data_IF_602466559589
#
_entry.id   IF_602466559589
#
_cell.length_a   1.000
_cell.length_b   1.000
_cell.length_c   1.000
_cell.angle_alpha   90.00
_cell.angle_beta   90.00
_cell.angle_gamma   90.00
#
_symmetry.space_group_name_H-M   'P 1'
#
loop_
_entity.id
_entity.type
_entity.pdbx_description
1 polymer ?
#
# COMPACT_ATOMS: atom_id res chain seq x y z
N UNK A 1 2.85 37.55 -22.44
CA UNK A 1 2.66 36.04 -22.79
C UNK A 1 3.05 35.13 -21.75
N UNK A 2 3.69 35.90 -20.80
CA UNK A 2 3.62 34.38 -19.19
C UNK A 2 2.14 33.94 -19.04
N UNK A 3 1.39 34.67 -18.86
CA UNK A 3 -0.01 34.29 -18.23
C UNK A 3 -0.44 33.35 -19.34
N UNK A 4 -0.10 33.42 -20.66
CA UNK A 4 -0.68 32.39 -21.43
C UNK A 4 -0.30 30.91 -21.42
N UNK A 5 1.08 30.86 -21.28
CA UNK A 5 2.13 29.95 -21.03
C UNK A 5 1.45 29.29 -19.46
N UNK A 6 1.27 29.63 -18.57
CA UNK A 6 1.13 29.32 -17.08
C UNK A 6 -0.40 28.85 -17.36
N UNK A 7 -1.60 29.54 -17.76
CA UNK A 7 -2.69 29.37 -17.96
C UNK A 7 -2.51 27.47 -18.82
N UNK A 8 -2.32 27.52 -20.02
CA UNK A 8 -2.12 26.12 -20.79
C UNK A 8 -1.57 25.19 -19.97
N UNK A 9 -0.38 25.40 -19.12
CA UNK A 9 0.36 24.66 -18.53
C UNK A 9 -0.65 23.99 -17.66
N UNK A 10 -1.39 24.95 -16.35
CA UNK A 10 -2.73 24.40 -15.58
C UNK A 10 -3.44 23.74 -16.08
N UNK A 11 -4.44 23.83 -17.35
CA UNK A 11 -5.28 23.42 -18.29
C UNK A 11 -4.70 21.84 -18.79
N UNK A 12 -3.69 21.66 -18.95
CA UNK A 12 -3.13 20.29 -19.42
C UNK A 12 -2.38 19.80 -18.18
N UNK A 13 -2.52 19.94 -17.10
CA UNK A 13 -2.33 19.32 -15.46
C UNK A 13 -3.41 18.81 -14.90
N UNK A 14 -4.24 20.06 -15.32
CA UNK A 14 -5.96 19.28 -15.05
C UNK A 14 -6.62 18.64 -15.72
N UNK A 15 -6.21 18.46 -17.30
CA UNK A 15 -6.60 17.58 -17.82
C UNK A 15 -6.20 16.17 -17.86
N UNK A 16 -4.91 16.16 -17.40
CA UNK A 16 -4.41 14.68 -17.17
C UNK A 16 -4.64 14.24 -15.98
N UNK A 17 -5.28 15.34 -14.65
CA UNK A 17 -5.85 14.82 -13.71
C UNK A 17 -7.36 13.62 -14.25
N UNK A 18 -7.83 14.93 -14.19
CA UNK A 18 -9.23 15.05 -14.55
C UNK A 18 -10.22 13.65 -15.53
N UNK A 19 -9.08 13.53 -16.59
CA UNK A 19 -9.22 12.87 -17.50
C UNK A 19 -10.21 11.20 -17.55
N UNK A 20 -9.55 10.60 -16.55
CA UNK A 20 -9.83 9.40 -16.32
C UNK A 20 -11.43 9.53 -15.54
N UNK A 21 -11.41 10.41 -14.79
CA UNK A 21 -13.14 10.26 -14.35
C UNK A 21 -13.63 11.04 -14.82
N UNK A 22 -13.69 11.81 -15.95
CA UNK A 22 -14.37 12.10 -17.15
C UNK A 22 -14.96 10.64 -17.55
N UNK A 23 -13.84 9.56 -17.69
CA UNK A 23 -14.23 8.38 -18.49
C UNK A 23 -15.11 7.50 -17.69
N UNK A 24 -14.83 7.80 -16.51
CA UNK A 24 -15.67 6.93 -15.49
C UNK A 24 -17.03 7.22 -15.74
N UNK A 25 -17.09 8.68 -15.64
CA UNK A 25 -18.04 9.31 -15.47
C UNK A 25 -19.28 8.61 -16.88
N UNK A 26 -18.82 8.68 -18.34
CA UNK A 26 -19.01 8.49 -19.27
C UNK A 26 -19.71 7.47 -19.47
N UNK A 27 -18.98 6.34 -18.70
CA UNK A 27 -19.22 4.88 -18.82
C UNK A 27 -20.66 4.47 -17.91
N UNK A 28 -20.50 5.44 -16.44
CA UNK A 28 -21.70 5.89 -15.64
C UNK A 28 -23.03 6.08 -16.29
N UNK A 29 -22.85 6.85 -17.18
CA UNK A 29 -23.69 7.92 -18.07
C UNK A 29 -24.36 6.74 -19.09
N UNK A 30 -23.51 5.76 -19.90
CA UNK A 30 -23.36 4.92 -20.42
C UNK A 30 -25.19 3.77 -19.91
N UNK A 31 -24.46 3.06 -18.46
CA UNK A 31 -25.53 2.63 -17.94
C UNK A 31 -26.74 3.25 -17.94
N UNK A 32 -26.68 4.40 -17.29
CA UNK A 32 -27.97 4.97 -16.72
C UNK A 32 -28.69 5.52 -18.15
N UNK A 33 -28.50 5.12 -19.39
CA UNK A 33 -28.96 5.79 -20.36
C UNK A 33 -29.61 4.55 -21.19
N UNK A 34 -29.20 3.45 -20.88
CA UNK A 34 -29.58 1.75 -20.79
C UNK A 34 -30.82 1.78 -19.93
N UNK A 35 -31.13 2.50 -18.73
CA UNK A 35 -32.19 2.17 -17.47
C UNK A 35 -33.16 3.11 -18.31
N UNK A 36 -33.32 4.51 -18.96
CA UNK A 36 -33.81 5.46 -19.43
C UNK A 36 -34.63 5.07 -20.81
N UNK A 37 -33.74 3.70 -21.42
CA UNK A 37 -34.13 2.93 -22.44
C UNK A 37 -35.16 1.70 -22.63
N UNK A 38 -35.04 1.24 -21.14
CA UNK A 38 -35.81 0.46 -20.39
C UNK A 38 -37.04 0.67 -20.29
N UNK A 39 -36.86 1.45 -19.61
CA UNK A 39 -37.93 2.40 -18.69
C UNK A 39 -38.96 3.48 -18.85
N UNK A 40 -38.44 4.30 -19.73
CA UNK A 40 -38.54 5.50 -20.10
C UNK A 40 -37.47 6.49 -18.98
N UNK A 41 -38.38 7.97 -18.70
CA UNK A 41 -37.84 9.05 -17.69
C UNK A 41 -39.07 8.63 -16.97
N UNK A 42 -39.84 8.03 -16.78
CA UNK A 42 -41.30 7.94 -15.71
C UNK A 42 -41.00 7.13 -14.44
N UNK A 43 -39.61 6.93 -14.66
CA UNK A 43 -39.25 5.99 -13.65
C UNK A 43 -38.76 6.65 -12.18
N UNK A 44 -39.35 7.06 -11.45
CA UNK A 44 -38.84 7.78 -9.74
C UNK A 44 -37.68 6.60 -9.47
N UNK A 45 -36.29 6.82 -9.47
CA UNK A 45 -35.54 5.74 -8.74
C UNK A 45 -35.68 6.05 -7.40
N UNK A 46 -36.05 6.63 -6.79
CA UNK A 46 -36.75 6.77 -5.60
C UNK A 46 -37.72 5.71 -5.07
N UNK A 47 -38.33 5.79 -5.96
CA UNK A 47 -39.62 4.41 -5.56
C UNK A 47 -39.03 3.23 -5.44
N UNK A 48 -38.04 2.84 -6.14
CA UNK A 48 -37.11 2.25 -6.22
C UNK A 48 -36.76 1.52 -4.97
N UNK A 49 -36.34 2.30 -3.95
CA UNK A 49 -35.99 2.67 -2.25
C UNK A 49 -37.15 2.44 -1.38
N UNK A 50 -38.06 2.87 -1.98
CA UNK A 50 -39.65 2.95 -1.13
C UNK A 50 -40.23 1.58 -1.59
N UNK A 51 -39.68 0.41 -1.40
CA UNK A 51 -40.04 -1.14 -1.67
C UNK A 51 -40.33 -1.66 -0.29
N UNK A 52 -41.78 -1.99 0.30
CA UNK A 52 -42.40 -2.24 1.17
C UNK A 52 -41.98 -4.02 1.50
N UNK A 53 -42.30 -4.77 0.25
CA UNK A 53 -42.11 -6.04 0.70
C UNK A 53 -41.07 -6.30 -0.97
N UNK A 54 -40.50 -6.64 -1.22
CA UNK A 54 -39.97 -7.27 -2.41
C UNK A 54 -40.37 -8.23 -2.86
N UNK A 55 -42.05 -8.89 -2.50
CA UNK A 55 -42.34 -9.66 -3.13
C UNK A 55 -43.48 -8.68 -3.96
N UNK A 56 -43.48 -7.36 -4.14
CA UNK A 56 -44.55 -6.51 -4.98
C UNK A 56 -43.92 -6.39 -6.19
N UNK A 57 -42.68 -6.81 -6.42
CA UNK A 57 -41.82 -6.26 -7.34
C UNK A 57 -42.24 -6.71 -9.04
N UNK A 58 -43.03 -5.80 -9.84
CA UNK A 58 -43.82 -6.39 -11.09
C UNK A 58 -42.36 -6.62 -12.15
N UNK A 59 -42.91 -8.31 -12.30
CA UNK A 59 -42.40 -9.11 -13.53
C UNK A 59 -41.79 -8.26 -14.33
N UNK A 60 -42.94 -7.71 -15.20
CA UNK A 60 -43.22 -6.58 -16.25
C UNK A 60 -41.63 -5.80 -16.79
N UNK A 61 -40.93 -5.67 -15.40
CA UNK A 61 -39.70 -4.95 -15.30
C UNK A 61 -38.16 -6.02 -15.63
N UNK A 62 -38.83 -7.27 -15.75
CA UNK A 62 -38.04 -8.30 -16.49
C UNK A 62 -37.74 -8.37 -17.83
N UNK A 63 -38.50 -8.05 -18.29
CA UNK A 63 -38.60 -8.60 -19.68
C UNK A 63 -37.43 -8.24 -20.65
N UNK A 64 -36.97 -7.39 -20.23
CA UNK A 64 -35.67 -6.71 -20.79
C UNK A 64 -34.69 -7.35 -19.95
N UNK A 65 -34.46 -8.41 -19.12
CA UNK A 65 -33.34 -8.85 -18.48
C UNK A 65 -31.82 -8.73 -18.64
N UNK A 66 -31.53 -8.94 -19.77
CA UNK A 66 -30.41 -8.97 -20.32
C UNK A 66 -29.69 -7.71 -20.59
N UNK A 67 -30.51 -6.60 -20.99
CA UNK A 67 -30.35 -5.08 -20.74
C UNK A 67 -30.01 -4.46 -19.44
N UNK A 68 -30.97 -4.63 -18.59
CA UNK A 68 -31.08 -4.38 -17.30
C UNK A 68 -29.47 -4.47 -16.67
N UNK A 69 -29.42 -5.71 -16.81
CA UNK A 69 -27.88 -6.59 -15.91
C UNK A 69 -27.00 -5.81 -16.74
N UNK A 70 -26.73 -5.48 -18.02
CA UNK A 70 -25.97 -4.94 -18.96
C UNK A 70 -25.42 -3.45 -18.07
N UNK A 71 -26.72 -2.59 -18.31
CA UNK A 71 -26.85 -1.56 -17.17
C UNK A 71 -26.07 -1.51 -15.68
N UNK A 72 -26.42 -2.16 -15.35
CA UNK A 72 -26.51 -2.59 -13.48
C UNK A 72 -25.08 -2.39 -14.31
N UNK A 73 -24.24 -3.54 -14.61
CA UNK A 73 -22.63 -3.76 -14.84
C UNK A 73 -21.80 -2.59 -15.23
N UNK A 74 -22.23 -2.13 -16.27
CA UNK A 74 -21.61 -0.33 -16.37
C UNK A 74 -21.89 0.33 -15.60
N UNK A 75 -22.75 0.38 -14.38
CA UNK A 75 -22.54 1.50 -13.39
C UNK A 75 -21.68 0.90 -12.37
N UNK A 76 -21.49 -0.25 -11.79
CA UNK A 76 -20.64 -1.08 -10.67
C UNK A 76 -19.31 -0.76 -11.14
N UNK A 77 -18.94 -1.03 -12.60
CA UNK A 77 -17.61 -1.19 -13.10
C UNK A 77 -17.12 0.75 -13.49
N UNK A 78 -17.79 1.24 -13.56
CA UNK A 78 -17.37 2.51 -13.91
C UNK A 78 -16.82 2.94 -12.37
N UNK A 79 -17.12 2.43 -11.27
CA UNK A 79 -16.17 2.76 -9.70
C UNK A 79 -14.91 2.37 -9.70
N UNK A 80 -14.79 1.34 -10.85
CA UNK A 80 -13.22 0.39 -11.08
C UNK A 80 -12.44 1.49 -11.62
N UNK A 81 -12.90 2.46 -12.35
CA UNK A 81 -12.36 3.08 -13.58
C UNK A 81 -11.88 4.35 -13.07
N UNK A 82 -12.74 4.85 -11.80
CA UNK A 82 -12.20 6.21 -10.99
C UNK A 82 -10.85 5.84 -9.59
N UNK A 83 -10.43 4.14 -9.78
CA UNK A 83 -9.21 3.86 -9.26
C UNK A 83 -7.97 3.66 -10.56
N UNK A 84 -8.38 3.89 -11.69
CA UNK A 84 -7.41 4.19 -12.64
C UNK A 84 -6.77 2.46 -13.20
N UNK A 85 -7.99 1.63 -12.67
CA UNK A 85 -8.05 0.05 -12.93
C UNK A 85 -7.37 -0.77 -13.96
N UNK A 86 -6.53 -1.66 -14.54
CA UNK A 86 -6.64 -2.03 -15.57
C UNK A 86 -7.69 -3.12 -16.13
N UNK A 87 -8.48 -3.67 -15.04
CA UNK A 87 -9.24 -4.74 -15.20
C UNK A 87 -10.36 -4.17 -15.36
N UNK A 88 -10.74 -3.25 -14.76
CA UNK A 88 -12.12 -2.29 -15.02
C UNK A 88 -12.05 -1.41 -16.26
N UNK A 89 -11.18 -1.06 -17.51
CA UNK A 89 -11.05 -0.33 -18.57
C UNK A 89 -11.28 -1.42 -19.50
N UNK A 90 -10.45 -3.12 -19.15
CA UNK A 90 -10.90 -3.85 -20.20
C UNK A 90 -12.10 -4.07 -20.02
N UNK A 91 -12.78 -4.86 -18.74
CA UNK A 91 -14.14 -5.04 -18.88
C UNK A 91 -15.47 -3.67 -19.24
N UNK A 92 -15.07 -2.41 -19.09
CA UNK A 92 -15.34 -1.75 -19.71
C UNK A 92 -15.86 -2.02 -21.42
N UNK A 93 -14.86 -1.84 -21.77
CA UNK A 93 -14.79 -2.40 -23.05
C UNK A 93 -15.58 -3.63 -23.96
N UNK A 94 -15.38 -4.55 -23.15
CA UNK A 94 -16.42 -5.76 -23.34
C UNK A 94 -17.59 -5.39 -22.99
N UNK A 95 -18.45 -4.93 -21.59
CA UNK A 95 -19.59 -4.27 -21.66
C UNK A 95 -20.48 -3.34 -22.75
N UNK A 96 -19.09 -2.85 -23.12
CA UNK A 96 -19.66 -1.25 -24.25
C UNK A 96 -19.91 -1.78 -25.04
N UNK A 97 -18.80 -2.83 -25.54
CA UNK A 97 -19.12 -3.59 -26.92
C UNK A 97 -20.61 -4.17 -27.21
N UNK A 98 -20.87 -5.18 -25.83
CA UNK A 98 -22.01 -5.65 -26.01
C UNK A 98 -22.95 -4.61 -26.00
N UNK A 99 -23.34 -3.53 -25.33
CA UNK A 99 -24.25 -2.41 -25.49
C UNK A 99 -24.75 -1.68 -26.70
N UNK A 100 -23.57 -1.48 -27.69
CA UNK A 100 -23.28 -1.06 -28.25
C UNK A 100 -24.17 -1.84 -29.65
N UNK A 101 -23.41 -3.25 -30.05
CA UNK A 101 -24.20 -4.82 -30.56
C UNK A 101 -25.46 -4.34 -30.42
N UNK A 102 -25.99 -4.81 -28.75
CA UNK A 102 -27.51 -4.80 -28.61
C UNK A 102 -28.14 -3.52 -28.71
N UNK A 103 -28.12 -2.46 -28.93
CA UNK A 103 -28.51 -0.83 -28.93
C UNK A 103 -28.72 -1.19 -30.66
N UNK A 104 -27.60 -1.14 -31.52
CA UNK A 104 -27.58 -1.14 -32.96
C UNK A 104 -28.92 -2.20 -33.43
N UNK A 105 -28.82 -3.42 -32.57
CA UNK A 105 -29.50 -4.15 -33.42
C UNK A 105 -31.32 -4.28 -33.46
N UNK A 106 -31.61 -3.55 -32.12
CA UNK A 106 -32.93 -3.74 -30.93
C UNK A 106 -33.51 -2.50 -31.14
N UNK A 107 -32.50 -1.82 -31.03
CA UNK A 107 -33.12 0.20 -30.94
C UNK A 107 -32.34 1.19 -31.65
N UNK A 108 -32.17 0.97 -33.15
CA UNK A 108 -31.16 1.39 -34.33
C UNK A 108 -31.25 3.22 -34.56
N UNK A 109 -32.86 3.12 -33.81
CA UNK A 109 -33.31 5.02 -33.52
C UNK A 109 -32.56 5.82 -32.61
N UNK A 110 -31.96 4.87 -31.59
CA UNK A 110 -31.48 5.79 -30.59
C UNK A 110 -30.01 6.29 -30.89
N UNK A 111 -29.88 7.08 -32.18
CA UNK A 111 -28.68 7.27 -32.43
C UNK A 111 -27.89 8.20 -31.63
N UNK A 112 -28.23 9.17 -30.84
CA UNK A 112 -27.69 9.67 -29.66
C UNK A 112 -27.05 8.85 -28.38
N UNK A 113 -27.97 7.38 -28.19
CA UNK A 113 -26.78 6.61 -27.66
C UNK A 113 -26.18 5.97 -27.89
N UNK A 114 -25.87 5.43 -29.14
CA UNK A 114 -25.12 4.71 -29.66
C UNK A 114 -24.00 5.71 -30.42
N UNK A 115 -24.20 7.40 -30.93
CA UNK A 115 -22.95 7.91 -30.69
C UNK A 115 -22.26 8.12 -29.59
N UNK A 116 -22.93 7.92 -28.01
CA UNK A 116 -22.44 8.56 -27.03
C UNK A 116 -21.44 7.29 -26.92
N UNK A 117 -22.08 5.97 -26.64
CA UNK A 117 -21.43 4.66 -26.28
C UNK A 117 -20.19 4.33 -27.33
N UNK A 118 -19.80 5.09 -28.62
CA UNK A 118 -18.61 4.52 -29.42
C UNK A 118 -17.99 5.68 -28.90
N UNK A 119 -18.54 6.93 -28.61
CA UNK A 119 -17.53 7.95 -28.07
C UNK A 119 -16.75 7.93 -27.14
N UNK A 120 -17.57 7.33 -25.86
CA UNK A 120 -16.74 6.84 -24.90
C UNK A 120 -15.85 5.06 -25.06
N UNK A 121 -16.27 4.74 -25.84
CA UNK A 121 -15.18 3.39 -26.31
C UNK A 121 -14.16 3.44 -27.08
N UNK A 122 -13.88 4.86 -28.24
CA UNK A 122 -12.92 5.67 -28.56
C UNK A 122 -11.93 6.09 -27.61
N UNK A 123 -12.98 7.19 -26.50
CA UNK A 123 -11.62 7.31 -25.73
C UNK A 123 -11.44 6.81 -24.95
N UNK A 124 -11.72 5.55 -24.51
CA UNK A 124 -11.29 4.29 -23.47
C UNK A 124 -10.25 4.22 -24.00
N UNK A 125 -9.89 3.68 -25.77
CA UNK A 125 -9.31 3.06 -26.07
C UNK A 125 -7.81 4.21 -26.37
N UNK A 126 -8.09 5.58 -26.88
CA UNK A 126 -7.08 6.53 -26.35
C UNK A 126 -5.91 6.63 -25.29
N UNK A 127 -7.18 6.81 -24.12
CA UNK A 127 -6.40 6.60 -22.91
C UNK A 127 -6.28 5.74 -22.07
N UNK A 128 -5.71 4.18 -22.92
CA UNK A 128 -5.30 2.71 -22.17
C UNK A 128 -4.37 3.51 -21.39
N UNK A 129 -3.16 4.17 -21.49
CA UNK A 129 -1.81 4.27 -20.69
C UNK A 129 -2.31 4.53 -19.64
N UNK A 130 -3.57 5.37 -18.76
CA UNK A 130 -3.67 5.66 -17.85
C UNK A 130 -4.52 4.75 -16.54
N UNK A 131 -4.69 3.67 -17.67
CA UNK A 131 -4.99 2.48 -16.25
C UNK A 131 -3.94 1.30 -16.25
N UNK A 132 -2.83 2.15 -15.85
CA UNK A 132 -1.60 1.17 -16.01
C UNK A 132 -1.43 0.51 -14.04
N UNK A 133 -2.36 1.19 -13.46
CA UNK A 133 -1.92 1.26 -11.83
C UNK A 133 -2.67 -0.29 -11.27
N UNK A 134 -1.54 -1.36 -11.08
CA UNK A 134 -2.17 -2.17 -10.06
C UNK A 134 -1.83 -1.86 -8.44
N UNK A 135 -3.03 -1.33 -7.96
CA UNK A 135 -2.67 -0.86 -6.23
C UNK A 135 -3.00 -2.19 -5.69
N UNK A 136 -2.57 -2.10 -4.08
CA UNK A 136 -3.08 -3.49 -3.48
C UNK A 136 -4.37 -2.69 -3.15
N UNK A 137 -4.74 -1.71 -2.84
CA UNK A 137 -6.25 -1.22 -2.38
C UNK A 137 -6.96 -1.48 -3.66
N UNK A 138 -6.60 -1.57 -4.65
CA UNK A 138 -7.61 -1.64 -5.98
C UNK A 138 -8.20 -3.53 -6.08
N UNK A 139 -7.05 -4.10 -5.50
CA UNK A 139 -7.78 -5.58 -5.32
C UNK A 139 -8.80 -5.85 -4.93
N UNK A 140 -9.10 -4.94 -3.19
CA UNK A 140 -10.33 -5.50 -2.48
C UNK A 140 -11.30 -4.63 -3.12
N UNK A 141 -11.62 -3.61 -3.90
CA UNK A 141 -12.48 -2.82 -4.47
C UNK A 141 -13.31 -3.62 -5.69
N UNK A 142 -12.05 -4.54 -6.34
CA UNK A 142 -12.28 -5.66 -7.53
C UNK A 142 -13.40 -6.36 -6.76
N UNK A 143 -12.27 -7.18 -5.97
CA UNK A 143 -13.01 -8.29 -5.33
C UNK A 143 -15.07 -8.06 -4.79
N UNK A 144 -14.35 -6.82 -4.23
CA UNK A 144 -16.05 -6.64 -3.55
C UNK A 144 -17.44 -6.23 -5.45
N UNK A 145 -16.80 -5.44 -5.77
CA UNK A 145 -17.00 -5.20 -7.24
C UNK A 145 -17.66 -6.37 -8.03
N UNK A 146 -16.74 -7.36 -8.39
CA UNK A 146 -16.93 -8.67 -9.08
C UNK A 146 -17.97 -9.65 -8.13
N UNK A 147 -17.90 -9.84 -6.67
CA UNK A 147 -18.42 -10.07 -6.25
C UNK A 147 -20.08 -9.77 -6.20
N UNK A 148 -20.01 -8.41 -6.41
CA UNK A 148 -21.72 -7.69 -6.01
C UNK A 148 -22.36 -8.27 -7.48
N UNK A 149 -21.29 -7.92 -8.67
CA UNK A 149 -21.98 -7.92 -10.09
C UNK A 149 -22.12 -9.32 -10.15
N UNK A 150 -21.48 -10.45 -9.56
CA UNK A 150 -21.82 -11.51 -10.04
C UNK A 150 -23.25 -12.09 -9.05
N UNK A 151 -23.36 -11.93 -7.73
CA UNK A 151 -24.29 -11.70 -7.06
C UNK A 151 -25.68 -11.51 -7.84
N UNK A 152 -25.55 -10.23 -8.30
CA UNK A 152 -26.46 -9.77 -8.97
C UNK A 152 -27.07 -10.66 -10.21
N UNK A 153 -25.90 -11.01 -11.19
CA UNK A 153 -25.90 -12.00 -12.42
C UNK A 153 -26.60 -13.21 -11.46
N UNK A 154 -26.52 -13.85 -10.89
CA UNK A 154 -26.61 -15.03 -10.34
C UNK A 154 -28.73 -14.99 -9.86
N UNK A 155 -28.73 -13.63 -8.99
CA UNK A 155 -30.14 -13.62 -8.40
C UNK A 155 -31.20 -13.13 -8.94
N UNK A 156 -30.78 -12.18 -10.27
CA UNK A 156 -31.81 -11.52 -10.97
C UNK A 156 -31.78 -13.06 -12.02
N UNK A 157 -30.54 -13.74 -12.67
CA UNK A 157 -30.84 -14.65 -13.56
C UNK A 157 -31.63 -15.87 -13.09
N UNK A 158 -31.62 -16.33 -11.83
CA UNK A 158 -32.22 -17.14 -11.52
C UNK A 158 -33.85 -17.11 -11.48
N UNK A 159 -33.96 -15.68 -11.19
CA UNK A 159 -35.52 -14.85 -10.90
C UNK A 159 -35.63 -15.11 -12.29
N UNK A 160 -35.14 -14.70 -13.44
CA UNK A 160 -35.66 -14.56 -14.83
C UNK A 160 -35.83 -15.77 -15.13
N UNK A 161 -35.41 -17.21 -14.85
CA UNK A 161 -35.14 -18.33 -15.38
C UNK A 161 -36.39 -19.26 -14.72
N UNK A 162 -36.90 -18.56 -13.36
CA UNK A 162 -37.98 -18.91 -12.65
C UNK A 162 -38.69 -20.36 -12.72
N UNK A 163 -38.95 -20.69 -13.85
CA UNK A 163 -39.64 -21.82 -14.27
C UNK A 163 -39.32 -22.94 -14.28
N UNK A 164 -37.52 -23.05 -14.64
CA UNK A 164 -36.60 -23.83 -14.64
C UNK A 164 -36.13 -24.06 -13.81
N UNK A 165 -36.59 -23.99 -12.93
CA UNK A 165 -36.14 -24.34 -11.51
C UNK A 165 -37.30 -25.24 -10.58
N UNK A 166 -36.82 -26.05 -10.02
CA UNK A 166 -37.41 -26.58 -8.97
C UNK A 166 -37.39 -26.98 -7.59
N UNK A 167 -37.99 -25.99 -6.39
CA UNK A 167 -39.15 -25.46 -6.38
C UNK A 167 -39.35 -23.95 -7.65
N UNK A 168 -39.82 -23.70 -7.76
CA UNK A 168 -40.27 -22.51 -8.88
C UNK A 168 -39.47 -21.23 -8.04
N UNK A 169 -38.54 -20.39 -8.01
CA UNK A 169 -38.00 -19.12 -7.86
C UNK A 169 -39.14 -18.40 -8.22
N UNK A 170 -39.80 -17.56 -7.38
CA UNK A 170 -40.75 -16.28 -7.35
C UNK A 170 -40.85 -15.47 -6.79
N UNK A 171 -39.77 -15.17 -5.61
CA UNK A 171 -39.10 -13.99 -4.92
C UNK A 171 -38.08 -13.85 -5.36
N UNK A 172 -37.52 -12.53 -5.19
CA UNK A 172 -36.24 -11.74 -5.01
C UNK A 172 -35.33 -12.85 -3.86
N UNK A 173 -35.98 -12.39 -3.05
CA UNK A 173 -35.30 -13.28 -1.39
C UNK A 173 -34.91 -14.76 -1.94
N UNK A 174 -35.70 -15.76 -2.27
CA UNK A 174 -35.60 -16.73 -2.75
C UNK A 174 -34.19 -17.09 -4.07
N UNK A 175 -34.50 -15.96 -4.67
CA UNK A 175 -33.45 -16.29 -5.74
C UNK A 175 -32.29 -15.71 -5.03
N UNK A 176 -32.32 -14.69 -4.08
CA UNK A 176 -30.91 -14.11 -3.59
C UNK A 176 -30.20 -14.97 -2.75
N UNK A 177 -31.24 -16.12 -2.14
CA UNK A 177 -30.56 -17.20 -1.30
C UNK A 177 -29.85 -18.40 -2.12
N UNK A 178 -30.34 -18.80 -3.18
CA UNK A 178 -29.92 -19.27 -4.14
C UNK A 178 -28.62 -19.16 -4.71
N UNK A 179 -28.50 -17.94 -4.80
CA UNK A 179 -27.07 -17.42 -5.36
C UNK A 179 -26.07 -17.26 -4.30
N UNK A 180 -26.74 -16.52 -3.27
CA UNK A 180 -25.40 -16.44 -1.84
C UNK A 180 -25.02 -18.01 -1.51
N UNK A 181 -26.01 -19.25 -1.88
CA UNK A 181 -25.64 -20.92 -1.69
C UNK A 181 -25.13 -21.63 -2.74
N UNK A 182 -25.27 -21.15 -3.68
CA UNK A 182 -24.26 -21.53 -5.05
C UNK A 182 -23.18 -20.85 -5.16
N UNK A 183 -23.07 -19.26 -4.72
CA UNK A 183 -21.49 -18.82 -5.46
C UNK A 183 -20.55 -19.33 -3.60
N UNK A 184 -21.00 -19.75 -2.70
CA UNK A 184 -20.36 -20.29 -1.01
C UNK A 184 -20.02 -21.27 -1.05
N UNK A 185 -20.66 -22.62 -2.43
CA UNK A 185 -20.34 -23.86 -2.22
C UNK A 185 -21.34 -24.90 -1.17
N UNK A 186 -21.52 -24.43 -0.48
CA UNK A 186 -22.67 -24.74 -0.15
C UNK A 186 -23.65 -25.97 -0.22
N UNK A 187 -24.41 -25.12 -1.02
CA UNK A 187 -25.39 -26.56 -2.23
C UNK A 187 -26.38 -27.46 -0.98
N UNK A 188 -27.30 -26.77 -0.49
CA UNK A 188 -28.10 -27.09 0.27
C UNK A 188 -29.30 -28.29 -0.61
N UNK A 189 -29.13 -28.06 -1.75
CA UNK A 189 -30.03 -28.42 -2.83
C UNK A 189 -30.98 -28.45 -2.75
N UNK A 190 -32.08 -27.56 -2.02
CA UNK A 190 -33.72 -27.63 -1.78
C UNK A 190 -34.31 -26.72 -3.11
N UNK A 191 -33.33 -26.22 -3.60
CA UNK A 191 -33.31 -25.61 -4.52
C UNK A 191 -32.79 -25.63 -6.12
N UNK A 192 -33.48 -26.58 -7.10
CA UNK A 192 -32.26 -27.36 -8.31
C UNK A 192 -32.68 -26.83 -9.76
N UNK A 193 -31.37 -26.46 -10.51
CA UNK A 193 -32.14 -26.24 -12.08
C UNK A 193 -32.40 -27.32 -12.43
N UNK A 194 -33.81 -28.09 -13.16
CA UNK A 194 -34.33 -28.46 -13.82
C UNK A 194 -34.21 -28.93 -15.47
N UNK A 195 -34.33 -26.93 -15.80
CA UNK A 195 -34.68 -27.44 -17.30
C UNK A 195 -33.10 -26.80 -17.89
N UNK A 196 -32.65 -27.23 -19.09
CA UNK A 196 -31.45 -26.87 -19.72
C UNK A 196 -30.87 -25.68 -19.39
N UNK A 197 -31.42 -25.12 -19.73
CA UNK A 197 -31.15 -22.99 -19.74
C UNK A 197 -31.20 -22.80 -18.55
N UNK A 198 -31.44 -23.65 -18.06
CA UNK A 198 -31.33 -22.66 -15.78
C UNK A 198 -29.75 -24.03 -15.88
N UNK A 199 -29.33 -25.11 -16.19
CA UNK A 199 -28.65 -26.07 -15.65
C UNK A 199 -27.43 -25.10 -16.35
N UNK A 200 -27.53 -24.51 -17.72
CA UNK A 200 -26.14 -24.01 -17.94
C UNK A 200 -26.15 -22.57 -17.53
N UNK A 201 -26.99 -22.01 -17.08
CA UNK A 201 -27.00 -20.81 -16.24
C UNK A 201 -26.13 -20.99 -15.03
N UNK A 202 -27.14 -21.90 -14.34
CA UNK A 202 -26.12 -22.72 -12.86
C UNK A 202 -24.85 -22.38 -13.05
N UNK A 203 -24.07 -23.73 -14.10
CA UNK A 203 -22.32 -23.82 -14.17
C UNK A 203 -21.99 -22.80 -14.59
N UNK A 204 -22.64 -21.58 -15.56
CA UNK A 204 -21.77 -20.29 -15.30
C UNK A 204 -21.73 -20.01 -13.99
N UNK A 205 -22.59 -19.95 -12.66
CA UNK A 205 -22.34 -19.13 -12.01
C UNK A 205 -21.84 -19.87 -11.13
N UNK A 206 -21.59 -21.66 -10.78
CA UNK A 206 -20.47 -22.24 -10.03
C UNK A 206 -19.05 -22.17 -11.02
N UNK A 207 -19.02 -21.72 -11.94
CA UNK A 207 -17.20 -21.62 -12.22
C UNK A 207 -17.08 -20.06 -11.59
N UNK A 208 -17.52 -19.18 -12.58
CA UNK A 208 -17.71 -17.82 -11.88
C UNK A 208 -17.43 -17.78 -10.24
N UNK A 209 -18.51 -18.21 -10.04
CA UNK A 209 -18.39 -18.32 -8.63
C UNK A 209 -17.22 -18.61 -7.41
N UNK A 210 -17.09 -19.80 -7.69
CA UNK A 210 -15.97 -20.42 -7.29
C UNK A 210 -14.30 -19.51 -7.06
N UNK A 211 -14.06 -18.93 -8.20
CA UNK A 211 -13.02 -17.72 -8.28
C UNK A 211 -13.45 -16.96 -7.62
N UNK A 212 -14.62 -15.81 -7.77
CA UNK A 212 -15.01 -14.79 -7.00
C UNK A 212 -15.49 -14.83 -5.39
N UNK A 213 -15.78 -16.21 -5.68
CA UNK A 213 -16.12 -15.99 -4.19
C UNK A 213 -14.64 -16.09 -3.09
N UNK A 214 -13.87 -16.86 -3.85
CA UNK A 214 -12.54 -17.31 -3.36
C UNK A 214 -11.82 -16.02 -2.99
N UNK A 215 -11.64 -15.36 -4.01
CA UNK A 215 -10.72 -13.72 -4.17
C UNK A 215 -11.71 -12.78 -3.01
N UNK A 216 -12.61 -12.65 -3.05
CA UNK A 216 -13.57 -11.49 -2.58
C UNK A 216 -13.05 -11.84 -1.29
N UNK A 217 -13.39 -13.34 -0.57
CA UNK A 217 -13.30 -13.64 1.07
C UNK A 217 -12.15 -13.12 1.34
N UNK A 218 -10.69 -13.34 0.71
CA UNK A 218 -9.44 -13.64 1.35
C UNK A 218 -9.29 -11.89 1.43
N UNK A 219 -9.81 -11.05 0.10
CA UNK A 219 -9.57 -9.59 0.02
C UNK A 219 -10.28 -8.50 1.35
N UNK A 220 -12.04 -9.28 1.05
CA UNK A 220 -12.69 -8.23 2.49
C UNK A 220 -11.96 -8.65 4.14
N UNK A 221 -11.91 -10.29 4.20
CA UNK A 221 -11.90 -10.37 5.56
C UNK A 221 -10.18 -10.39 5.66
N UNK A 222 -9.02 -10.84 5.19
CA UNK A 222 -7.80 -11.20 5.01
C UNK A 222 -7.51 -9.29 5.94
N UNK A 223 -7.90 -8.02 5.67
CA UNK A 223 -7.66 -7.00 6.43
C UNK A 223 -8.42 -7.29 7.97
N UNK A 224 -9.35 -7.40 8.15
CA UNK A 224 -10.36 -8.18 9.19
C UNK A 224 -10.02 -8.91 10.27
N UNK A 225 -8.95 -9.76 9.29
CA UNK A 225 -8.20 -11.27 10.17
C UNK A 225 -6.37 -10.13 10.70
N UNK A 226 -6.36 -9.33 9.96
CA UNK A 226 -4.75 -9.19 10.17
C UNK A 226 -5.15 -8.16 11.48
N UNK A 227 -6.33 -7.07 11.37
CA UNK A 227 -6.50 -5.85 12.54
C UNK A 227 -7.03 -5.99 13.23
N UNK A 228 -7.95 -8.00 13.53
CA UNK A 228 -8.74 -7.96 14.81
C UNK A 228 -7.83 -9.00 15.85
N UNK A 229 -6.78 -9.90 14.49
CA UNK A 229 -5.77 -10.31 15.95
C UNK A 229 -5.00 -10.09 16.54
N UNK A 230 -3.99 -8.29 15.70
CA UNK A 230 -3.04 -7.76 15.95
C UNK A 230 -3.95 -6.70 17.06
N UNK A 231 -5.33 -6.50 17.36
CA UNK A 231 -6.05 -5.60 18.37
C UNK A 231 -6.10 -6.84 19.97
N UNK A 232 -6.64 -7.93 19.59
CA UNK A 232 -7.08 -8.80 20.38
C UNK A 232 -5.33 -9.57 21.59
N UNK A 233 -4.33 -9.65 20.56
CA UNK A 233 -3.05 -9.75 21.15
C UNK A 233 -2.14 -8.63 21.72
N UNK A 234 -2.53 -7.61 21.54
CA UNK A 234 -2.47 -5.93 22.09
C UNK A 234 -2.49 -6.16 23.65
N UNK A 235 -2.30 -7.34 24.46
CA UNK A 235 -2.76 -7.20 26.13
C UNK A 235 -1.42 -6.96 26.80
N UNK A 236 0.04 -6.37 26.11
CA UNK A 236 1.21 -5.33 26.61
C UNK A 236 1.43 -4.25 25.75
N UNK A 237 0.77 -3.04 26.30
CA UNK A 237 1.60 -1.92 25.88
C UNK A 237 2.44 -2.36 27.44
N UNK A 238 3.81 -2.53 27.04
CA UNK A 238 4.54 -2.55 27.89
C UNK A 238 5.37 -1.36 27.67
N UNK A 239 4.31 -0.02 28.42
CA UNK A 239 4.98 0.89 28.40
C UNK A 239 6.39 0.90 29.29
N UNK A 240 7.66 1.26 28.52
CA UNK A 240 8.90 1.09 29.13
C UNK A 240 8.68 2.51 29.54
N UNK A 241 10.06 2.60 30.48
CA UNK A 241 9.63 3.09 31.92
C UNK A 241 11.39 4.10 31.17
N UNK A 242 10.81 5.18 30.39
CA UNK A 242 12.12 5.83 29.56
C UNK A 242 12.59 7.45 30.81
N UNK A 243 13.10 6.78 31.13
CA UNK A 243 14.16 7.15 32.06
C UNK A 243 15.66 6.46 32.36
N UNK A 244 16.40 7.31 32.31
CA UNK A 244 18.02 6.51 31.64
C UNK A 244 17.71 5.12 30.82
N UNK A 245 17.47 5.16 29.29
CA UNK A 245 17.51 4.35 28.66
C UNK A 245 17.91 5.03 27.56
N UNK A 246 18.47 4.13 26.87
CA UNK A 246 18.94 4.20 25.34
C UNK A 246 17.90 4.43 24.22
N UNK A 247 18.31 5.50 23.26
CA UNK A 247 17.68 5.85 22.31
C UNK A 247 18.48 5.10 20.94
N UNK A 248 18.01 4.45 20.34
CA UNK A 248 18.82 3.68 19.14
C UNK A 248 17.59 4.54 17.79
N UNK A 249 18.40 5.19 17.02
CA UNK A 249 17.99 5.17 15.36
C UNK A 249 18.15 4.49 14.35
N UNK A 250 17.17 4.10 13.85
CA UNK A 250 17.54 3.12 12.54
C UNK A 250 17.18 1.61 13.43
N UNK A 251 17.14 0.89 11.80
CA UNK A 251 17.14 -0.66 11.97
C UNK A 251 18.51 -1.45 11.60
N UNK A 252 19.59 -1.22 11.44
CA UNK A 252 20.69 -1.52 10.57
C UNK A 252 21.04 -2.65 11.49
N UNK A 253 21.90 -3.58 10.53
CA UNK A 253 22.21 -4.64 10.99
C UNK A 253 23.48 -4.23 12.92
N UNK A 254 24.19 -3.19 12.61
CA UNK A 254 24.65 -2.95 13.91
C UNK A 254 23.81 -2.47 14.74
N UNK A 255 23.00 -1.41 14.71
CA UNK A 255 21.49 -1.03 15.27
C UNK A 255 21.22 -2.60 16.13
N UNK A 256 20.25 -3.24 15.18
CA UNK A 256 19.84 -4.31 16.21
C UNK A 256 20.79 -4.88 17.07
N UNK A 257 22.20 -5.02 16.37
CA UNK A 257 23.00 -6.18 17.31
C UNK A 257 23.15 -4.78 18.82
N UNK A 258 23.58 -3.99 18.09
CA UNK A 258 23.65 -3.12 19.63
C UNK A 258 22.48 -2.86 20.63
N UNK A 259 21.19 -3.29 19.84
CA UNK A 259 20.19 -3.23 20.86
C UNK A 259 20.38 -4.60 21.80
N UNK A 260 20.44 -5.49 21.03
CA UNK A 260 20.43 -6.84 21.66
C UNK A 260 21.63 -7.16 22.82
N UNK A 261 22.44 -6.44 21.97
CA UNK A 261 23.88 -6.26 23.07
C UNK A 261 23.07 -5.50 24.22
N UNK A 262 22.58 -4.45 24.43
CA UNK A 262 22.60 -3.41 25.20
C UNK A 262 20.90 -4.12 26.62
N UNK A 263 20.34 -4.99 25.65
CA UNK A 263 18.97 -5.58 26.45
C UNK A 263 19.48 -6.61 27.11
N UNK A 264 20.87 -7.76 26.59
CA UNK A 264 21.25 -8.85 27.34
C UNK A 264 22.10 -8.60 28.20
N UNK A 265 22.20 -6.75 28.84
CA UNK A 265 22.86 -6.26 30.06
C UNK A 265 21.98 -5.36 30.77
N UNK A 266 20.49 -5.81 30.68
CA UNK A 266 19.61 -5.41 30.92
C UNK A 266 19.24 -3.54 31.19
N UNK A 267 19.48 -3.67 30.05
CA UNK A 267 19.44 -2.13 29.80
C UNK A 267 18.59 -1.52 28.96
N UNK A 268 17.61 -0.18 29.26
CA UNK A 268 16.20 -0.05 28.65
C UNK A 268 16.18 0.35 27.43
N UNK A 269 16.28 -0.05 26.53
CA UNK A 269 16.27 0.83 24.98
C UNK A 269 14.71 0.48 23.92
N UNK A 270 15.09 2.51 24.16
CA UNK A 270 13.81 2.81 22.68
C UNK A 270 14.57 2.75 20.85
N UNK A 271 13.62 2.28 20.27
CA UNK A 271 13.98 2.00 18.95
C UNK A 271 13.06 3.17 18.41
N UNK A 272 13.62 4.20 16.96
CA UNK A 272 13.02 4.57 15.98
C UNK A 272 13.40 4.24 15.08
N UNK A 273 12.00 4.26 14.35
CA UNK A 273 12.60 3.73 12.82
C UNK A 273 11.32 3.63 11.71
N UNK A 274 11.60 4.47 10.80
CA UNK A 274 10.40 4.90 9.55
C UNK A 274 10.26 3.17 8.64
N UNK A 275 10.76 2.19 9.45
CA UNK A 275 9.87 1.15 8.56
C UNK A 275 8.54 1.22 7.97
N UNK A 276 7.52 0.45 6.91
CA UNK A 276 6.74 0.35 7.03
C UNK A 276 6.09 -0.51 8.23
N UNK A 277 4.46 -0.20 8.41
CA UNK A 277 4.15 -1.43 9.74
C UNK A 277 4.20 -2.90 10.34
N UNK A 278 4.16 -3.25 9.28
CA UNK A 278 4.44 -5.03 8.70
C UNK A 278 6.02 -5.06 9.26
N UNK A 279 7.18 -4.68 8.75
CA UNK A 279 8.30 -4.98 8.73
C UNK A 279 8.57 -4.15 10.24
N UNK A 280 8.12 -2.96 10.92
CA UNK A 280 8.43 -2.65 12.50
C UNK A 280 7.81 -4.25 13.56
N UNK A 281 6.70 -4.91 12.97
CA UNK A 281 6.60 -5.90 13.71
C UNK A 281 7.68 -7.27 13.46
N UNK A 282 8.06 -6.85 12.56
CA UNK A 282 8.98 -8.54 12.70
C UNK A 282 10.23 -7.66 13.16
N UNK A 283 10.41 -6.28 13.56
CA UNK A 283 11.79 -5.68 14.14
C UNK A 283 11.36 -6.16 15.42
N UNK A 284 10.25 -5.48 16.01
CA UNK A 284 9.58 -5.99 17.40
C UNK A 284 9.68 -7.94 17.78
N UNK A 285 9.52 -8.24 16.85
CA UNK A 285 9.22 -9.67 17.55
C UNK A 285 10.91 -10.35 17.47
N UNK A 286 11.57 -9.77 16.67
CA UNK A 286 13.34 -9.82 16.52
C UNK A 286 13.82 -9.05 17.80
N UNK A 287 13.20 -8.06 18.77
CA UNK A 287 13.77 -7.44 19.57
C UNK A 287 13.20 -7.79 21.23
N UNK A 288 12.60 -9.11 21.10
CA UNK A 288 11.66 -9.44 22.45
C UNK A 288 11.25 -8.39 23.43
N UNK A 289 10.84 -8.68 23.92
CA UNK A 289 9.51 -7.47 25.12
C UNK A 289 10.31 -6.98 25.47
N UNK A 290 11.66 -6.47 25.92
CA UNK A 290 12.74 -5.58 26.27
C UNK A 290 13.58 -4.10 25.13
N UNK A 291 12.20 -4.12 24.03
CA UNK A 291 12.88 -3.06 23.42
C UNK A 291 11.46 -2.54 23.25
N UNK A 292 11.14 -1.13 23.17
CA UNK A 292 9.99 -0.75 22.77
C UNK A 292 10.14 0.46 21.21
N UNK A 293 9.22 -0.04 20.19
CA UNK A 293 9.56 0.48 18.79
C UNK A 293 8.69 1.55 18.05
N UNK A 294 9.16 2.61 18.11
CA UNK A 294 8.24 3.96 17.70
C UNK A 294 8.26 4.11 16.33
N UNK A 295 7.23 3.37 15.53
CA UNK A 295 7.46 3.84 13.84
C UNK A 295 7.33 5.85 13.86
N UNK A 296 8.21 6.08 13.33
CA UNK A 296 8.40 7.39 12.99
C UNK A 296 9.70 7.96 12.36
N UNK A 297 10.39 8.98 11.54
CA UNK A 297 11.54 9.68 11.74
C UNK A 297 12.53 9.57 12.66
N UNK A 298 13.22 9.31 13.08
CA UNK A 298 14.27 10.01 13.49
C UNK A 298 14.87 11.36 13.73
N UNK A 299 14.07 12.17 12.43
CA UNK A 299 14.72 13.82 12.30
C UNK A 299 13.51 14.27 13.15
N UNK A 300 12.17 13.73 12.98
CA UNK A 300 10.97 14.69 14.04
C UNK A 300 11.24 14.98 14.93
N UNK A 301 11.56 16.36 15.42
CA UNK A 301 11.49 16.00 16.49
C UNK A 301 10.22 15.66 17.51
N UNK A 302 9.34 15.70 17.13
CA UNK A 302 8.12 15.37 17.71
C UNK A 302 8.19 13.99 18.27
N UNK A 303 8.63 12.74 17.47
CA UNK A 303 9.19 11.38 17.32
C UNK A 303 9.82 11.26 18.43
N UNK A 304 11.14 12.13 18.32
CA UNK A 304 12.27 12.50 19.26
C UNK A 304 11.59 12.37 20.73
N UNK A 305 10.89 13.60 20.75
CA UNK A 305 10.23 13.73 22.12
C UNK A 305 9.22 12.76 22.68
N UNK A 306 8.71 12.05 22.28
CA UNK A 306 7.68 10.94 22.37
C UNK A 306 9.01 9.69 22.60
N UNK A 307 9.87 9.69 22.04
CA UNK A 307 10.87 8.49 22.76
C UNK A 307 11.65 9.34 24.03
N UNK A 308 11.67 10.29 24.35
CA UNK A 308 11.75 10.74 25.64
C UNK A 308 13.39 10.99 25.73
N UNK A 309 13.53 11.50 25.01
CA UNK A 309 15.10 12.71 24.38
C UNK A 309 15.29 13.12 25.76
N UNK A 310 14.87 13.90 26.34
CA UNK A 310 14.71 14.57 27.20
C UNK A 310 15.42 14.10 28.64
N UNK A 311 15.41 12.70 28.57
CA UNK A 311 15.87 11.58 29.76
C UNK A 311 16.61 10.50 29.33
N UNK A 312 17.00 10.51 28.40
CA UNK A 312 17.75 9.35 27.60
C UNK A 312 19.46 9.26 27.80
N UNK A 313 19.91 8.74 28.23
CA UNK A 313 21.29 8.77 28.62
C UNK A 313 21.91 8.76 27.41
N UNK A 314 21.85 8.55 26.17
CA UNK A 314 22.48 8.73 24.87
C UNK A 314 21.35 8.37 24.21
N UNK A 315 21.89 9.15 22.63
CA UNK A 315 20.84 8.54 21.98
C UNK A 315 22.60 8.06 20.56
N UNK A 316 21.75 7.25 19.95
CA UNK A 316 22.81 6.57 19.06
C UNK A 316 22.01 6.40 17.37
N UNK A 317 22.68 7.27 16.68
CA UNK A 317 22.33 7.04 15.15
C UNK A 317 23.24 6.39 14.29
N UNK A 318 22.73 5.24 14.16
CA UNK A 318 23.02 3.68 13.92
C UNK A 318 22.18 3.19 12.57
N UNK A 319 22.00 4.40 11.73
CA UNK A 319 21.49 4.00 10.43
C UNK A 319 22.36 3.65 9.54
N UNK A 320 22.28 3.31 7.87
CA UNK A 320 22.92 3.06 6.87
C UNK A 320 23.47 4.06 5.86
N UNK A 321 22.43 5.39 6.21
CA UNK A 321 22.68 6.70 5.83
C UNK A 321 23.27 7.60 6.82
N UNK A 322 24.51 7.82 6.05
CA UNK A 322 25.10 8.57 6.85
C UNK A 322 24.37 10.72 6.91
N UNK A 323 23.69 10.57 6.52
CA UNK A 323 22.95 11.75 6.14
C UNK A 323 21.98 12.28 7.00
N UNK A 324 21.16 10.91 7.18
CA UNK A 324 19.91 10.96 8.21
C UNK A 324 20.71 10.39 9.96
N UNK A 325 21.77 10.20 9.90
CA UNK A 325 22.39 9.86 10.82
C UNK A 325 22.85 11.52 11.51
N UNK A 326 23.62 12.34 10.35
CA UNK A 326 23.62 13.37 10.91
C UNK A 326 22.72 14.44 11.46
N UNK A 327 21.57 14.26 10.26
CA UNK A 327 20.36 14.88 10.88
C UNK A 327 20.18 14.26 12.35
N UNK A 328 19.96 13.39 12.28
CA UNK A 328 19.17 12.54 14.14
C UNK A 328 20.32 13.56 14.92
N UNK A 329 21.52 13.53 14.98
CA UNK A 329 22.49 14.18 15.84
C UNK A 329 22.45 15.58 16.04
N UNK A 330 21.92 16.48 14.85
CA UNK A 330 21.69 17.98 15.29
C UNK A 330 20.64 18.39 15.52
N UNK A 331 19.27 17.11 15.09
CA UNK A 331 17.96 17.12 15.79
C UNK A 331 17.83 17.37 17.20
N UNK A 332 18.90 16.10 18.27
CA UNK A 332 19.16 15.44 19.50
C UNK A 332 19.91 16.87 20.03
N UNK A 333 20.86 17.31 19.73
CA UNK A 333 21.47 18.69 20.20
C UNK A 333 20.47 20.02 20.32
N UNK A 334 19.46 20.44 19.21
CA UNK A 334 18.56 21.31 19.29
C UNK A 334 17.58 21.05 20.06
N UNK A 335 17.23 19.79 20.71
CA UNK A 335 16.07 19.35 21.52
C UNK A 335 16.80 19.31 22.63
N UNK A 336 18.34 18.89 23.15
CA UNK A 336 18.28 18.64 24.68
C UNK A 336 20.01 18.87 24.46
N UNK A 337 20.77 19.96 24.71
CA UNK A 337 22.32 20.13 24.11
C UNK A 337 22.89 19.80 25.72
N UNK A 338 22.55 18.47 26.20
CA UNK A 338 23.81 17.60 27.25
C UNK A 338 23.32 16.23 26.74
N UNK A 339 22.11 15.81 25.92
CA UNK A 339 22.40 14.54 25.69
C UNK A 339 24.04 13.76 24.76
N UNK A 340 24.24 12.88 25.29
CA UNK A 340 25.50 11.77 24.67
C UNK A 340 25.04 11.20 22.98
N UNK A 341 25.27 11.46 22.34
CA UNK A 341 25.38 11.79 20.95
C UNK A 341 26.41 10.82 20.14
N UNK A 342 26.05 9.03 19.74
CA UNK A 342 26.81 8.42 18.95
C UNK A 342 26.44 7.98 17.97
N UNK A 343 27.57 8.21 16.69
CA UNK A 343 27.15 8.27 15.76
C UNK A 343 27.63 7.62 14.70
N UNK A 344 27.73 6.30 13.86
CA UNK A 344 27.98 5.54 13.16
C UNK A 344 28.37 5.91 11.64
N UNK A 345 29.37 5.53 11.09
CA UNK A 345 29.30 6.47 9.84
C UNK A 345 30.26 4.87 8.93
N UNK A 346 29.54 5.04 7.82
CA UNK A 346 29.27 3.69 6.67
C UNK A 346 29.86 4.01 5.92
N UNK A 347 30.28 5.04 5.12
CA UNK A 347 31.47 5.69 4.00
C UNK A 347 32.22 6.74 4.88
N UNK A 348 32.96 6.32 4.08
CA UNK A 348 34.64 7.18 5.02
C UNK A 348 34.57 8.16 4.51
N UNK A 349 34.37 8.43 3.36
CA UNK A 349 34.09 9.66 2.06
C UNK A 349 33.72 10.65 3.01
N UNK A 350 32.28 10.32 3.94
CA UNK A 350 31.46 11.18 4.65
C UNK A 350 32.08 11.98 6.25
N UNK A 351 32.94 11.05 6.57
CA UNK A 351 33.75 11.61 7.75
C UNK A 351 33.95 12.64 8.38
N UNK A 352 34.36 13.16 7.21
CA UNK A 352 34.74 14.86 7.48
C UNK A 352 33.37 15.65 7.55
N UNK A 353 32.39 15.31 7.13
CA UNK A 353 31.52 16.06 7.27
C UNK A 353 30.48 15.98 8.19
N UNK A 354 30.93 14.39 8.39
CA UNK A 354 30.19 13.73 9.87
C UNK A 354 31.01 14.82 11.22
N UNK A 355 31.95 15.04 11.03
CA UNK A 355 32.71 15.67 12.50
C UNK A 355 32.31 17.60 12.77
N UNK A 356 31.56 17.85 11.50
CA UNK A 356 31.02 19.27 11.17
C UNK A 356 29.51 19.11 12.69
N UNK A 357 28.83 18.58 12.53
CA UNK A 357 28.09 17.69 13.44
C UNK A 357 28.29 17.86 15.23
N UNK A 358 29.77 17.77 15.09
CA UNK A 358 30.29 17.79 16.77
C UNK A 358 29.66 16.03 17.31
N UNK A 359 29.37 15.03 17.00
CA UNK A 359 28.95 13.97 18.05
C UNK A 359 29.94 13.66 19.07
N UNK A 360 29.45 13.28 19.89
CA UNK A 360 30.29 13.10 21.18
C UNK A 360 31.51 11.96 20.95
N UNK A 361 30.66 10.60 20.01
CA UNK A 361 31.37 9.51 19.74
C UNK A 361 31.18 9.21 17.92
N UNK A 362 32.19 9.14 17.57
CA UNK A 362 31.82 8.91 16.16
C UNK A 362 32.47 7.01 15.92
N UNK A 363 31.94 6.27 15.30
CA UNK A 363 32.42 4.97 15.26
C UNK A 363 32.18 5.01 13.55
N UNK A 364 33.73 4.58 13.28
CA UNK A 364 33.63 3.96 11.79
C UNK A 364 33.72 2.34 11.85
N UNK A 365 32.84 1.28 11.85
CA UNK A 365 33.46 -0.16 11.88
C UNK A 365 33.84 -0.89 10.77
N UNK A 366 33.24 0.00 9.14
CA UNK A 366 34.35 -0.91 7.98
C UNK A 366 35.82 -0.15 7.98
N UNK A 367 35.85 0.87 8.64
CA UNK A 367 37.28 1.81 8.82
C UNK A 367 38.11 0.80 9.74
N UNK A 368 37.45 0.69 10.48
CA UNK A 368 38.22 -0.10 11.72
C UNK A 368 38.33 -1.39 11.39
N UNK A 369 37.46 -2.31 11.11
CA UNK A 369 37.29 -3.46 10.87
C UNK A 369 38.37 -3.85 9.54
N UNK A 370 38.87 -2.75 8.03
CA UNK A 370 40.03 -3.03 7.35
C UNK A 370 41.25 -2.68 8.12
N UNK A 371 41.31 -1.91 8.66
CA UNK A 371 42.31 -1.65 9.68
C UNK A 371 43.11 -2.69 10.25
N UNK A 372 42.23 -3.13 10.96
CA UNK A 372 42.79 -4.19 11.62
C UNK A 372 43.17 -5.59 10.88
N UNK A 373 42.21 -5.61 9.77
CA UNK A 373 42.70 -7.12 9.47
C UNK A 373 43.83 -7.09 8.28
N UNK A 374 44.21 -5.51 7.31
CA UNK A 374 45.51 -5.10 6.97
C UNK A 374 46.76 -5.51 7.77
N UNK A 375 46.63 -4.97 9.13
CA UNK A 375 47.29 -5.48 10.07
C UNK A 375 47.88 -6.65 10.44
N UNK A 376 46.81 -7.68 10.53
CA UNK A 376 47.01 -8.96 11.27
C UNK A 376 47.56 -9.47 10.00
N UNK A 377 47.00 -9.41 8.65
CA UNK A 377 47.79 -10.05 7.26
C UNK A 377 49.12 -9.52 7.27
N UNK A 378 49.33 -8.26 7.69
CA UNK A 378 50.75 -7.79 7.14
C UNK A 378 51.79 -8.50 8.83
N UNK A 379 51.04 -9.21 9.88
CA UNK A 379 51.74 -9.71 11.19
C UNK A 379 52.32 -8.42 12.00
N UNK A 380 51.63 -7.14 11.59
CA UNK A 380 51.34 -5.96 12.56
C UNK A 380 50.80 -6.69 14.10
N UNK A 381 51.91 -6.11 15.44
CA UNK A 381 51.41 -5.81 16.51
C UNK A 381 50.26 -4.97 16.97
N UNK A 382 49.58 -5.82 17.18
CA UNK A 382 47.89 -4.68 17.67
C UNK A 382 47.82 -4.37 19.26
N UNK A 383 48.13 -3.03 19.31
CA UNK A 383 48.39 -3.18 21.17
C UNK A 383 46.64 -2.52 21.42
N UNK A 384 46.54 -2.33 22.77
CA UNK A 384 45.14 -1.83 23.15
C UNK A 384 45.15 -0.63 22.77
N UNK A 385 45.81 0.22 23.22
CA UNK A 385 45.77 1.95 23.09
C UNK A 385 45.73 2.48 21.75
N UNK A 386 45.96 1.42 20.39
CA UNK A 386 45.82 1.82 19.36
C UNK A 386 44.12 1.33 18.79
N UNK A 387 44.02 0.29 19.59
CA UNK A 387 42.64 -0.31 19.36
C UNK A 387 41.42 0.89 19.53
N UNK A 388 41.69 1.42 20.98
CA UNK A 388 41.15 2.32 21.32
C UNK A 388 41.07 4.15 20.77
N UNK A 389 42.29 4.21 20.23
CA UNK A 389 42.25 5.30 19.14
C UNK A 389 42.09 5.05 17.91
N UNK A 390 41.81 3.81 17.40
CA UNK A 390 41.42 3.39 16.27
C UNK A 390 39.52 3.85 16.06
N UNK A 391 39.33 3.21 17.12
CA UNK A 391 37.46 3.21 17.55
C UNK A 391 36.94 4.25 17.59
N UNK A 392 38.01 4.92 18.65
CA UNK A 392 37.10 6.58 19.45
C UNK A 392 37.91 7.93 18.09
N UNK A 393 38.68 7.55 18.05
CA UNK A 393 39.67 8.72 17.20
C UNK A 393 39.69 8.40 15.32
N UNK A 394 38.93 7.35 15.08
CA UNK A 394 38.50 7.30 13.83
C UNK A 394 38.49 8.64 12.92
N UNK A 395 37.95 9.79 13.85
CA UNK A 395 37.94 11.20 13.31
C UNK A 395 39.07 12.01 13.62
N UNK A 396 40.23 11.47 13.93
CA UNK A 396 41.16 12.63 14.44
C UNK A 396 42.55 11.79 14.39
N UNK A 397 42.80 12.07 13.02
CA UNK A 397 44.57 11.60 12.85
C UNK A 397 45.06 10.16 12.40
N UNK A 398 43.98 9.56 11.76
CA UNK A 398 44.57 7.87 11.23
C UNK A 398 45.45 8.20 9.82
N UNK A 399 45.65 9.56 9.72
CA UNK A 399 46.76 9.68 8.51
C UNK A 399 47.86 11.01 8.55
N UNK A 400 47.99 11.75 9.64
CA UNK A 400 48.64 12.57 10.18
C UNK A 400 50.07 11.89 10.70
N UNK A 401 50.11 10.69 10.75
CA UNK A 401 51.74 10.31 11.66
C UNK A 401 52.71 9.88 10.28
N UNK A 402 52.43 9.84 8.95
CA UNK A 402 53.41 9.70 8.19
C UNK A 402 54.29 10.61 7.60
N UNK A 403 53.07 12.18 7.74
CA UNK A 403 53.99 13.02 7.20
C UNK A 403 55.15 13.67 7.67
N UNK A 404 55.03 13.69 9.01
CA UNK A 404 56.11 14.15 9.99
C UNK A 404 57.44 13.48 10.02
N UNK A 405 57.41 12.13 9.44
CA UNK A 405 58.77 10.86 9.59
C UNK A 405 60.02 11.40 8.16
N UNK A 406 58.87 11.98 6.98
CA UNK A 406 59.32 12.31 5.94
C UNK A 406 60.27 13.52 5.94
N UNK A 407 59.48 14.64 6.43
CA UNK A 407 60.27 16.13 6.93
C UNK A 407 61.04 16.05 7.71
N UNK A 408 61.17 15.44 8.41
CA UNK A 408 62.39 14.72 9.55
C UNK A 408 63.65 14.05 8.23
N UNK A 409 63.44 13.22 8.16
CA UNK A 409 64.32 12.24 6.57
C UNK A 409 65.34 13.56 5.99
N UNK A 410 64.45 14.46 5.13
CA UNK A 410 65.22 15.37 3.97
C UNK A 410 65.81 16.75 4.98
N UNK A 411 65.32 16.77 6.39
CA UNK A 411 66.40 17.91 7.10
C UNK A 411 67.19 17.41 7.56
N UNK A 412 67.42 16.37 7.26
CA UNK A 412 68.88 15.63 7.67
C UNK A 412 69.45 15.39 7.01
N UNK A 413 69.56 15.20 5.48
CA UNK A 413 70.29 15.32 4.59
C UNK A 413 70.90 16.54 3.97
N UNK A 414 69.85 17.17 4.10
CA UNK A 414 70.33 18.78 3.93
C UNK A 414 71.15 19.70 4.84
N UNK A 415 71.59 18.92 6.04
CA UNK A 415 72.54 19.03 6.91
C UNK A 415 74.00 18.47 7.02
N UNK A 416 74.02 17.52 6.23
CA UNK A 416 75.83 16.68 6.32
C UNK A 416 75.73 16.35 4.65
N UNK A 417 76.21 17.55 4.15
CA UNK A 417 77.57 17.84 3.41
C UNK A 417 77.99 16.19 2.50
#
# INVERSE_FOLDING_TARGET
MSHWATFKQTATNLWVTLRHDILALAVFLNGLLIFKTIYGMSVNLLDIFHIKAFSELDLSLLANAPLFMLGVFLVLNSIGLLFRAKLAWAISIILLLIALIYTLHFYPWLKFSIGFCIFTLVFLLILRKDFSHSSAAAGTIFAFISFTTLLFYSTYGALYLSEGFNPRIESLMTAFYFSIETMSTVGYGDIVPVSESARLFTISVIISGITVFATSMTSIFGPLIRGGFNKLVKGNNHTMHRKDHFIVCGHSILAINTILQLNQRGQNVTVISNLPEDDIKQLEQRLGDNADVIPGDSNDSSVLKKAGIDRCRAILALSDNDADNAFVVLSAKDMSSDVKTVLAVSDSKNLNKIKMVHPDIILSPQLFGSEILARVLNGEEINNDMLVSMLLNSGHGIFSDNDEQETKADSKESVQK
#
